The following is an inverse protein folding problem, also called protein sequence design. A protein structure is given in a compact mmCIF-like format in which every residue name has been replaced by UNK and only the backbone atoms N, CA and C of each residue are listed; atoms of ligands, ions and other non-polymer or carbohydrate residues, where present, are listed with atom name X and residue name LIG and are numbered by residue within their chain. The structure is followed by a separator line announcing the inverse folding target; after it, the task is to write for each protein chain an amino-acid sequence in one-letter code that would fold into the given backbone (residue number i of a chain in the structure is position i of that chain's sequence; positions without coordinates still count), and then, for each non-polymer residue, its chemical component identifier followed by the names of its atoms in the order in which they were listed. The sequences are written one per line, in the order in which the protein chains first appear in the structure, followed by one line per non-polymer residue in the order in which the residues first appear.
data_IF_608784407339
#
_entry.id   IF_608784407339
#
_cell.length_a   1.000
_cell.length_b   1.000
_cell.length_c   1.000
_cell.angle_alpha   90.00
_cell.angle_beta   90.00
_cell.angle_gamma   90.00
#
_symmetry.space_group_name_H-M   'P 1'
#
loop_
_entity.id
_entity.type
_entity.pdbx_description
1 polymer ?
#
# COMPACT_ATOMS: atom_id res chain seq x y z
N UNK A 1 -7.22 -30.84 -27.54
CA UNK A 1 -7.04 -31.38 -26.12
C UNK A 1 -5.69 -30.31 -25.37
N UNK A 2 -4.67 -29.57 -25.94
CA UNK A 2 -3.59 -29.12 -25.29
C UNK A 2 -4.05 -27.71 -25.20
N UNK A 3 -4.78 -27.27 -26.02
CA UNK A 3 -5.27 -25.74 -26.42
C UNK A 3 -6.03 -25.87 -25.22
N UNK A 4 -6.72 -26.47 -25.05
CA UNK A 4 -7.97 -26.93 -23.60
C UNK A 4 -7.19 -26.61 -22.08
N UNK A 5 -6.20 -27.85 -22.06
CA UNK A 5 -5.41 -28.03 -20.88
C UNK A 5 -4.43 -26.69 -20.72
N UNK A 6 -3.62 -26.27 -21.86
CA UNK A 6 -2.98 -24.73 -21.56
C UNK A 6 -4.09 -23.85 -20.82
N UNK A 7 -5.36 -23.42 -20.98
CA UNK A 7 -6.47 -22.49 -20.91
C UNK A 7 -6.63 -22.65 -19.05
N UNK A 8 -6.98 -23.84 -18.91
CA UNK A 8 -6.83 -24.43 -17.52
C UNK A 8 -5.97 -24.28 -16.90
N UNK A 9 -4.82 -24.26 -17.17
CA UNK A 9 -3.53 -23.81 -16.65
C UNK A 9 -3.38 -22.27 -16.05
N UNK A 10 -4.05 -21.48 -17.22
CA UNK A 10 -3.57 -20.06 -17.12
C UNK A 10 -4.96 -19.64 -16.46
N UNK A 11 -5.98 -20.42 -16.28
CA UNK A 11 -7.55 -20.00 -15.20
C UNK A 11 -6.44 -20.08 -13.68
N UNK A 12 -6.16 -21.18 -13.26
CA UNK A 12 -5.57 -21.71 -12.08
C UNK A 12 -4.49 -20.74 -11.78
N UNK A 13 -3.41 -20.03 -12.88
CA UNK A 13 -2.66 -19.42 -12.24
C UNK A 13 -3.40 -17.47 -11.55
N UNK A 14 -4.26 -17.25 -12.55
CA UNK A 14 -5.12 -16.07 -12.25
C UNK A 14 -5.83 -15.80 -10.83
N UNK A 15 -6.22 -17.10 -10.47
CA UNK A 15 -7.07 -17.24 -8.91
C UNK A 15 -6.02 -17.39 -7.61
N UNK A 16 -5.09 -17.86 -7.90
CA UNK A 16 -4.52 -17.76 -6.69
C UNK A 16 -3.58 -16.03 -6.58
N UNK A 17 -3.92 -15.13 -7.26
CA UNK A 17 -3.70 -13.94 -6.99
C UNK A 17 -4.15 -13.76 -5.43
N UNK A 18 -3.62 -13.78 -4.37
CA UNK A 18 -3.57 -12.92 -2.96
C UNK A 18 -4.32 -11.30 -3.94
N UNK A 19 -5.62 -11.00 -3.16
CA UNK A 19 -6.17 -9.77 -3.14
C UNK A 19 -5.30 -9.55 -1.36
N UNK A 20 -4.14 -8.69 -1.26
CA UNK A 20 -3.54 -7.94 0.44
C UNK A 20 -4.99 -7.34 0.80
N UNK A 21 -5.75 -7.80 1.14
CA UNK A 21 -6.61 -7.66 2.40
C UNK A 21 -5.92 -7.72 3.51
N UNK A 22 -5.77 -6.27 3.87
CA UNK A 22 -5.26 -5.93 5.47
C UNK A 22 -5.81 -6.66 6.23
N UNK A 23 -5.53 -7.74 6.98
CA UNK A 23 -6.26 -8.40 8.67
C UNK A 23 -4.73 -8.49 9.50
N UNK A 24 -4.97 -7.50 9.88
CA UNK A 24 -3.97 -7.65 11.49
C UNK A 24 -4.36 -8.82 12.49
N UNK A 25 -3.65 -9.62 11.85
CA UNK A 25 -3.20 -11.13 13.62
C UNK A 25 -1.82 -9.74 13.85
N UNK A 26 -1.43 -10.31 15.28
CA UNK A 26 -0.57 -9.58 15.89
C UNK A 26 0.13 -11.25 16.03
N UNK A 27 1.55 -11.44 14.93
CA UNK A 27 1.96 -13.00 15.38
C UNK A 27 2.85 -12.47 16.91
N UNK A 28 2.99 -13.82 17.45
CA UNK A 28 3.51 -13.88 18.82
C UNK A 28 5.11 -13.78 18.91
N UNK A 29 5.47 -14.20 20.01
CA UNK A 29 7.03 -13.96 20.12
C UNK A 29 7.57 -15.05 19.86
N UNK A 30 8.44 -14.98 18.69
CA UNK A 30 9.11 -15.98 18.34
C UNK A 30 9.35 -16.52 16.90
N UNK A 31 8.87 -16.13 16.07
CA UNK A 31 9.07 -16.04 14.48
C UNK A 31 9.15 -14.92 13.55
N UNK A 32 10.50 -14.79 12.59
CA UNK A 32 10.63 -14.46 11.74
C UNK A 32 9.86 -13.26 11.54
N UNK A 33 10.34 -11.69 11.54
CA UNK A 33 9.43 -10.54 11.29
C UNK A 33 8.90 -10.68 10.14
N UNK A 34 7.63 -10.95 10.04
CA UNK A 34 6.78 -10.38 8.77
C UNK A 34 6.92 -8.75 8.84
N UNK A 35 8.08 -8.62 8.09
CA UNK A 35 7.59 -6.94 7.21
C UNK A 35 6.17 -6.92 6.77
N UNK A 36 5.37 -6.61 7.33
CA UNK A 36 4.15 -5.85 6.86
C UNK A 36 4.14 -4.24 5.91
N UNK A 37 4.38 -4.59 4.83
CA UNK A 37 4.80 -3.13 3.97
C UNK A 37 3.80 -2.77 2.44
N UNK A 38 2.70 -3.33 3.05
CA UNK A 38 0.87 -3.00 3.07
C UNK A 38 0.63 -1.68 2.70
N UNK A 39 1.04 -0.82 3.46
CA UNK A 39 0.50 0.36 3.67
C UNK A 39 2.33 1.50 3.95
N UNK A 40 3.36 0.95 3.70
CA UNK A 40 4.73 1.69 3.26
C UNK A 40 4.91 2.55 2.53
N UNK A 41 4.18 2.57 1.19
CA UNK A 41 3.74 2.61 -0.35
C UNK A 41 3.23 4.27 -0.34
N UNK A 42 1.68 4.35 0.92
CA UNK A 42 1.40 5.53 1.41
C UNK A 42 1.62 6.07 2.25
N UNK A 43 3.24 6.18 2.97
CA UNK A 43 3.58 6.75 3.83
C UNK A 43 3.47 8.04 3.99
N UNK A 44 3.21 9.00 4.56
CA UNK A 44 2.85 10.18 4.55
C UNK A 44 4.01 11.48 3.97
N UNK A 45 4.00 12.22 3.13
CA UNK A 45 5.18 12.75 2.65
C UNK A 45 4.80 14.32 3.78
N UNK A 46 5.96 14.60 3.87
CA UNK A 46 6.19 16.14 5.03
C UNK A 46 6.42 17.35 4.12
N UNK A 47 6.33 18.25 3.89
CA UNK A 47 6.85 19.20 3.14
C UNK A 47 7.37 20.43 4.14
N UNK A 48 8.42 20.91 4.07
CA UNK A 48 9.15 22.01 5.11
C UNK A 48 8.90 23.59 4.81
N UNK A 49 8.23 24.52 5.36
CA UNK A 49 7.82 25.42 4.93
C UNK A 49 8.95 26.13 3.93
N UNK A 50 10.64 26.31 3.94
CA UNK A 50 11.53 26.01 3.01
C UNK A 50 11.17 25.87 1.11
N UNK A 51 10.08 24.74 1.28
CA UNK A 51 10.30 23.92 0.19
C UNK A 51 9.77 25.32 -1.12
N UNK A 52 10.20 24.47 -2.20
CA UNK A 52 9.49 25.79 -3.40
C UNK A 52 8.77 24.53 -4.18
N UNK A 53 7.43 24.69 -4.37
CA UNK A 53 7.16 23.31 -4.96
C UNK A 53 5.69 24.28 -6.23
N UNK A 54 6.22 23.34 -6.80
CA UNK A 54 4.81 23.98 -8.10
C UNK A 54 3.32 23.56 -7.07
N UNK A 55 2.00 24.05 -7.77
CA UNK A 55 0.75 23.75 -7.36
C UNK A 55 0.58 22.02 -7.41
N UNK A 56 0.70 22.18 -8.89
CA UNK A 56 0.47 20.96 -9.40
C UNK A 56 1.20 19.63 -8.12
N UNK A 57 2.51 19.76 -7.88
CA UNK A 57 3.08 18.74 -7.35
C UNK A 57 2.79 18.85 -5.90
N UNK A 58 2.38 20.38 -4.99
CA UNK A 58 1.22 20.18 -3.51
C UNK A 58 0.28 19.43 -3.82
N UNK A 59 -0.68 19.70 -5.02
CA UNK A 59 -1.87 18.77 -5.40
C UNK A 59 -1.58 17.29 -5.38
N UNK A 60 -0.96 16.64 -5.98
CA UNK A 60 0.08 15.19 -5.87
C UNK A 60 0.49 14.65 -4.25
N UNK A 61 0.83 15.40 -4.10
CA UNK A 61 1.41 15.04 -2.49
C UNK A 61 0.01 15.04 -1.76
N UNK A 62 -0.45 16.18 -1.78
CA UNK A 62 -1.63 16.08 -1.01
C UNK A 62 -3.04 14.79 -1.30
N UNK A 63 -2.83 14.36 -2.35
CA UNK A 63 -3.53 13.29 -2.90
C UNK A 63 -3.36 11.87 -2.45
N UNK A 64 -1.63 11.93 -3.01
CA UNK A 64 -0.98 10.78 -1.95
C UNK A 64 -1.20 10.45 -0.28
N UNK A 65 -1.11 11.53 0.03
CA UNK A 65 -1.44 11.69 1.68
C UNK A 65 -2.85 11.15 2.32
N UNK A 66 -3.79 11.59 1.47
CA UNK A 66 -5.51 11.67 1.47
C UNK A 66 -5.35 9.99 1.64
N UNK A 67 -4.73 9.50 0.26
CA UNK A 67 -4.93 8.14 -0.42
C UNK A 67 -4.61 7.33 1.05
N UNK A 68 -3.57 7.65 1.94
CA UNK A 68 -2.84 6.72 2.98
C UNK A 68 -3.76 7.08 3.96
N UNK A 69 -4.31 7.93 4.51
CA UNK A 69 -5.22 8.38 5.20
C UNK A 69 -6.36 7.68 5.04
N UNK A 70 -7.08 7.64 3.94
CA UNK A 70 -8.65 6.81 3.85
C UNK A 70 -8.01 5.04 3.64
N UNK A 71 -7.22 4.51 3.25
CA UNK A 71 -6.78 3.22 2.96
C UNK A 71 -6.10 2.57 3.62
N UNK A 72 -4.82 3.37 4.83
CA UNK A 72 -4.39 2.93 5.87
C UNK A 72 -4.30 3.52 7.11
N UNK A 73 -5.18 4.42 7.22
CA UNK A 73 -5.82 5.11 8.56
C UNK A 73 -4.75 6.19 8.94
N UNK A 74 -3.42 6.47 8.21
CA UNK A 74 -2.38 7.24 8.47
C UNK A 74 -2.92 8.64 8.69
N UNK A 75 -2.50 9.28 10.38
CA UNK A 75 -2.96 10.41 10.69
C UNK A 75 -2.00 11.12 10.28
N UNK A 76 -2.72 12.91 10.16
CA UNK A 76 -1.86 13.96 10.33
C UNK A 76 -0.73 13.98 11.61
N UNK A 77 0.41 13.93 11.48
CA UNK A 77 1.53 14.96 12.59
C UNK A 77 0.54 15.61 13.22
N UNK A 78 0.42 15.43 14.50
CA UNK A 78 0.09 16.67 15.16
C UNK A 78 1.61 17.34 15.88
N UNK A 79 2.28 18.18 15.07
CA UNK A 79 3.64 19.17 14.80
C UNK A 79 2.78 20.71 14.88
N UNK A 80 3.19 21.37 15.85
CA UNK A 80 2.52 22.95 16.45
C UNK A 80 3.60 24.06 15.42
#
# INVERSE_FOLDING_TARGET
MWKTRLLLCLLLIVSSGCEMTGRMSNPVAGGSAIVDNGCNWTRPIFIDKTDKLSQGTVDQILAHNMTGQRLCGWQPSKKN
#
